data_IF_584832846198
#
_entry.id   IF_584832846198
#
_cell.length_a   1.000
_cell.length_b   1.000
_cell.length_c   1.000
_cell.angle_alpha   90.00
_cell.angle_beta   90.00
_cell.angle_gamma   90.00
#
_symmetry.space_group_name_H-M   'P 1'
#
loop_
_entity.id
_entity.type
_entity.pdbx_description
1 polymer ?
#
# COMPACT_ATOMS: atom_id res chain seq x y z
N UNK A 1 -7.83 -11.75 -16.81
CA UNK A 1 -7.73 -10.70 -17.94
C UNK A 1 -8.68 -10.14 -18.35
N UNK A 2 -9.70 -10.94 -18.64
CA UNK A 2 -11.38 -10.60 -18.81
C UNK A 2 -12.27 -9.45 -17.61
N UNK A 3 -12.23 -9.37 -16.51
CA UNK A 3 -12.59 -9.25 -15.07
C UNK A 3 -11.57 -7.29 -15.22
N UNK A 4 -10.69 -7.14 -16.06
CA UNK A 4 -10.16 -5.91 -16.27
C UNK A 4 -11.13 -5.13 -16.52
N UNK A 5 -12.18 -5.35 -17.27
CA UNK A 5 -12.98 -4.45 -17.85
C UNK A 5 -13.96 -3.83 -17.31
N UNK A 6 -14.66 -4.24 -16.39
CA UNK A 6 -15.49 -3.61 -15.62
C UNK A 6 -15.94 -2.93 -14.83
N UNK A 7 -14.34 -2.86 -14.05
CA UNK A 7 -14.28 -1.00 -13.89
C UNK A 7 -13.84 -0.03 -14.48
N UNK A 8 -14.53 1.09 -14.28
CA UNK A 8 -14.45 2.09 -15.55
C UNK A 8 -13.59 2.93 -15.18
N UNK A 9 -12.85 3.24 -13.61
CA UNK A 9 -12.37 4.10 -13.32
C UNK A 9 -10.33 3.20 -13.50
N UNK A 10 -10.66 1.62 -13.51
CA UNK A 10 -9.25 1.09 -14.03
C UNK A 10 -9.06 1.77 -15.42
N UNK A 11 -10.51 1.23 -16.27
CA UNK A 11 -10.15 1.20 -17.70
C UNK A 11 -9.76 2.49 -17.95
N UNK A 12 -9.93 4.15 -17.53
CA UNK A 12 -9.45 5.29 -17.58
C UNK A 12 -8.33 5.30 -17.11
N UNK A 13 -7.28 4.53 -16.23
CA UNK A 13 -6.27 4.88 -15.81
C UNK A 13 -5.12 4.08 -16.85
N UNK A 14 -5.51 2.26 -17.20
CA UNK A 14 -5.53 1.85 -18.01
C UNK A 14 -5.13 2.72 -19.79
N UNK A 15 -6.18 3.29 -20.30
CA UNK A 15 -6.16 4.11 -21.31
C UNK A 15 -5.22 5.22 -21.34
N UNK A 16 -5.61 6.32 -20.20
CA UNK A 16 -4.10 7.17 -19.84
C UNK A 16 -2.81 6.55 -20.11
N UNK A 17 -2.48 5.74 -19.48
CA UNK A 17 -0.83 4.82 -19.58
C UNK A 17 -0.74 4.50 -20.65
N UNK A 18 -1.84 3.68 -21.79
CA UNK A 18 -1.52 3.54 -22.91
C UNK A 18 -1.39 4.45 -23.60
N UNK A 19 -1.84 5.39 -23.81
CA UNK A 19 -1.25 6.81 -24.15
C UNK A 19 0.16 6.76 -24.46
N UNK A 20 0.16 7.21 -22.91
CA UNK A 20 1.96 7.80 -22.96
C UNK A 20 2.34 6.19 -23.29
N UNK A 21 1.98 5.21 -23.04
CA UNK A 21 3.70 3.71 -23.76
C UNK A 21 3.11 3.79 -25.11
N UNK A 22 2.65 4.25 -26.00
CA UNK A 22 2.67 4.38 -27.44
C UNK A 22 3.62 5.24 -27.95
N UNK A 23 4.35 5.82 -27.32
CA UNK A 23 5.17 6.87 -27.88
C UNK A 23 6.24 6.81 -27.45
N UNK A 24 7.05 5.96 -27.22
CA UNK A 24 8.11 5.37 -26.78
C UNK A 24 8.74 4.19 -26.98
N UNK A 25 10.00 3.67 -26.85
CA UNK A 25 10.72 2.92 -27.03
C UNK A 25 10.27 1.51 -26.29
N UNK A 26 10.90 0.20 -26.52
CA UNK A 26 10.25 -0.73 -26.10
C UNK A 26 10.20 -1.25 -24.53
N UNK A 27 11.17 -1.07 -23.90
CA UNK A 27 11.18 -0.88 -22.34
C UNK A 27 10.60 0.16 -21.76
N UNK A 28 10.11 1.31 -22.03
CA UNK A 28 9.16 2.22 -21.81
C UNK A 28 7.57 1.56 -21.58
N UNK A 29 7.39 0.98 -22.74
CA UNK A 29 5.88 0.12 -23.33
C UNK A 29 5.72 -1.15 -22.14
N UNK A 30 6.92 -1.61 -22.10
CA UNK A 30 6.54 -2.69 -20.74
C UNK A 30 6.77 -2.28 -19.38
N UNK A 31 7.49 -1.33 -19.31
CA UNK A 31 7.12 -0.77 -17.29
C UNK A 31 6.08 -0.48 -17.61
N UNK A 32 5.25 0.25 -18.33
CA UNK A 32 3.84 0.84 -17.96
C UNK A 32 2.92 -0.71 -18.53
N UNK A 33 3.15 -1.38 -19.30
CA UNK A 33 1.99 -2.61 -19.35
C UNK A 33 2.34 -3.07 -17.60
N UNK A 34 3.32 -3.19 -17.03
CA UNK A 34 3.69 -3.66 -15.61
C UNK A 34 2.59 -3.00 -14.54
N UNK A 35 2.54 -1.52 -14.91
CA UNK A 35 1.79 -0.90 -14.20
C UNK A 35 0.81 -0.84 -14.16
N UNK A 36 -0.14 -0.92 -15.18
CA UNK A 36 -1.13 -1.46 -15.78
C UNK A 36 -1.75 -2.75 -15.50
N UNK A 37 -0.76 -3.61 -15.17
CA UNK A 37 -0.97 -5.14 -14.49
C UNK A 37 -0.91 -4.68 -12.84
N UNK A 38 -0.31 -4.24 -12.04
CA UNK A 38 -0.06 -3.23 -10.98
C UNK A 38 -1.93 -3.04 -10.83
N UNK A 39 -2.34 -1.96 -11.17
CA UNK A 39 -3.72 -1.24 -11.31
C UNK A 39 -4.59 -2.42 -11.28
N UNK A 40 -4.79 -3.43 -12.55
CA UNK A 40 -5.66 -4.49 -12.12
C UNK A 40 -5.46 -5.27 -10.87
N UNK A 41 -4.51 -5.77 -11.01
CA UNK A 41 -4.32 -6.38 -9.69
C UNK A 41 -4.65 -5.29 -8.16
N UNK A 42 -4.53 -4.57 -7.98
CA UNK A 42 -5.26 -3.16 -7.04
C UNK A 42 -6.52 -3.40 -6.84
N UNK A 43 -7.36 -3.18 -8.46
CA UNK A 43 -8.63 -3.52 -8.71
C UNK A 43 -8.98 -4.87 -7.98
N UNK A 44 -8.26 -6.06 -8.09
CA UNK A 44 -8.87 -7.01 -7.83
C UNK A 44 -9.01 -7.33 -6.32
N UNK A 45 -7.51 -6.65 -5.85
CA UNK A 45 -7.82 -6.80 -4.32
C UNK A 45 -8.78 -6.10 -3.21
N UNK A 46 -9.08 -4.88 -4.16
CA UNK A 46 -9.98 -3.82 -3.28
C UNK A 46 -11.48 -4.49 -3.63
N UNK A 47 -12.15 -5.21 -4.48
CA UNK A 47 -12.99 -6.24 -4.47
C UNK A 47 -13.38 -7.21 -3.33
N UNK A 48 -11.80 -7.67 -2.92
CA UNK A 48 -12.22 -8.49 -1.85
C UNK A 48 -12.26 -9.93 -2.59
N UNK A 49 -11.76 -10.33 -4.06
CA UNK A 49 -11.97 -11.56 -4.64
C UNK A 49 -10.15 -12.99 -4.23
N UNK A 50 -9.91 -12.67 -2.85
CA UNK A 50 -8.69 -12.96 -2.58
C UNK A 50 -8.88 -13.12 -0.98
N UNK A 51 -8.32 -14.24 -0.64
CA UNK A 51 -8.49 -14.64 0.98
C UNK A 51 -7.21 -13.58 1.28
N UNK A 52 -7.22 -13.38 3.06
CA UNK A 52 -6.89 -12.24 3.66
C UNK A 52 -4.97 -12.46 3.89
N UNK A 53 -4.74 -13.63 3.81
CA UNK A 53 -3.45 -14.20 3.64
C UNK A 53 -2.74 -13.86 2.26
N UNK A 54 -3.44 -14.13 1.33
CA UNK A 54 -3.14 -13.77 -0.23
C UNK A 54 -3.07 -11.90 -0.01
N UNK A 55 -3.98 -11.45 0.24
CA UNK A 55 -3.99 -9.61 0.24
C UNK A 55 -2.81 -9.45 0.98
N UNK A 56 -2.72 -9.75 2.30
CA UNK A 56 -1.59 -9.46 2.93
C UNK A 56 -0.33 -9.46 2.65
N UNK A 57 -0.10 -10.76 2.04
CA UNK A 57 1.35 -11.04 1.77
C UNK A 57 1.21 -10.03 0.28
N UNK A 58 0.02 -9.99 -1.07
CA UNK A 58 0.30 -8.85 -1.93
C UNK A 58 0.61 -7.64 -1.08
N UNK A 59 0.52 -6.73 0.07
CA UNK A 59 0.27 -6.15 0.61
C UNK A 59 2.04 -5.35 0.96
N UNK A 60 2.32 -6.87 1.21
CA UNK A 60 3.91 -6.58 1.40
C UNK A 60 5.02 -6.72 -0.07
N UNK A 61 4.17 -7.72 -0.54
CA UNK A 61 4.59 -7.42 -1.87
C UNK A 61 4.43 -5.67 -2.55
N UNK A 62 3.85 -5.22 -2.42
CA UNK A 62 3.64 -3.67 -3.08
C UNK A 62 4.89 -2.97 -2.08
N UNK A 63 4.67 -2.88 -1.24
CA UNK A 63 5.82 -2.45 0.06
C UNK A 63 6.81 -2.59 -0.61
N UNK A 64 7.57 -3.81 -0.55
CA UNK A 64 8.75 -4.14 -1.24
C UNK A 64 8.97 -3.12 -2.55
N UNK A 65 7.98 -3.34 -3.65
CA UNK A 65 8.10 -2.39 -4.59
C UNK A 65 7.86 -1.09 -4.46
N UNK A 66 7.51 -0.26 -3.63
CA UNK A 66 7.31 0.93 -3.20
C UNK A 66 8.80 1.05 -2.81
N UNK A 67 9.40 0.33 -1.77
CA UNK A 67 10.30 0.49 -1.62
C UNK A 67 12.10 0.76 -2.70
N UNK A 68 11.79 -0.35 -3.58
CA UNK A 68 12.40 -0.32 -4.50
C UNK A 68 12.60 1.00 -5.40
N UNK A 69 10.94 0.91 -6.08
CA UNK A 69 10.77 2.49 -6.72
C UNK A 69 11.78 4.00 -6.14
N UNK A 70 11.44 3.80 -4.43
CA UNK A 70 11.90 4.86 -4.01
C UNK A 70 13.55 5.00 -3.91
N UNK A 71 13.73 3.40 -3.33
CA UNK A 71 15.61 3.44 -4.22
C UNK A 71 16.32 3.61 -5.03
N UNK A 72 15.56 3.61 -6.71
CA UNK A 72 16.34 4.06 -7.66
C UNK A 72 16.03 5.42 -7.73
N UNK A 73 14.38 6.24 -7.35
CA UNK A 73 14.39 7.48 -7.48
C UNK A 73 15.64 8.31 -6.77
N UNK A 74 16.32 7.77 -5.56
CA UNK A 74 17.22 8.44 -4.63
C UNK A 74 18.58 8.32 -5.53
N UNK A 75 18.83 7.12 -6.23
CA UNK A 75 19.96 7.17 -7.08
C UNK A 75 19.77 7.69 -8.33
N UNK A 76 18.85 7.82 -9.06
CA UNK A 76 18.66 8.75 -10.13
C UNK A 76 18.43 10.46 -10.48
N UNK A 77 18.64 11.10 -9.33
CA UNK A 77 18.46 12.29 -8.84
C UNK A 77 16.82 12.81 -9.28
N UNK A 78 17.22 14.50 -8.65
CA UNK A 78 15.70 14.89 -8.93
C UNK A 78 15.85 15.62 -10.92
N UNK A 79 16.00 14.41 -11.84
CA UNK A 79 15.55 14.05 -12.76
C UNK A 79 14.00 13.46 -13.20
N UNK A 80 13.68 14.14 -14.69
CA UNK A 80 12.09 14.18 -14.65
C UNK A 80 12.13 12.06 -14.88
N UNK A 81 11.16 11.45 -14.10
CA UNK A 81 10.69 10.02 -14.05
C UNK A 81 10.78 9.70 -15.23
N UNK A 82 10.38 10.07 -16.06
CA UNK A 82 10.43 9.65 -17.81
C UNK A 82 11.71 9.41 -18.15
N UNK A 83 12.79 10.19 -18.02
CA UNK A 83 14.08 10.10 -18.35
C UNK A 83 14.64 8.83 -18.04
N UNK A 84 14.23 8.12 -16.71
CA UNK A 84 15.11 7.00 -15.90
C UNK A 84 14.05 5.96 -15.85
N UNK A 85 12.90 5.34 -16.66
CA UNK A 85 11.89 5.19 -16.58
C UNK A 85 12.71 3.18 -16.40
N UNK A 86 13.78 3.27 -17.46
CA UNK A 86 14.64 1.78 -17.87
C UNK A 86 15.54 1.66 -16.59
N UNK A 87 15.68 2.60 -15.72
CA UNK A 87 16.43 2.23 -14.33
C UNK A 87 15.23 1.24 -13.11
N UNK A 88 14.34 2.29 -13.55
CA UNK A 88 13.08 1.53 -12.52
C UNK A 88 12.83 0.15 -12.87
N UNK A 89 12.51 -0.14 -14.84
CA UNK A 89 12.44 -1.88 -14.99
C UNK A 89 13.06 -2.08 -15.15
N UNK A 90 15.05 -1.76 -14.88
CA UNK A 90 16.29 -2.88 -14.65
C UNK A 90 16.12 -3.30 -13.56
N UNK A 91 15.76 -2.35 -12.42
CA UNK A 91 15.47 -2.76 -10.91
C UNK A 91 14.38 -3.74 -10.78
N UNK A 92 13.30 -3.55 -11.26
CA UNK A 92 11.80 -4.36 -10.61
C UNK A 92 12.06 -5.97 -11.37
N UNK A 93 12.40 -6.01 -12.80
CA UNK A 93 12.95 -7.48 -13.32
C UNK A 93 14.08 -7.44 -12.80
N UNK A 94 15.27 -7.31 -12.28
CA UNK A 94 16.07 -8.41 -11.57
C UNK A 94 15.86 -8.27 -10.13
N UNK A 95 15.02 -7.75 -9.90
CA UNK A 95 14.64 -8.09 -7.94
C UNK A 95 13.07 -8.89 -8.04
N UNK A 96 12.41 -8.70 -9.52
CA UNK A 96 11.08 -9.61 -9.04
C UNK A 96 11.33 -11.05 -8.94
N UNK A 97 11.80 -11.89 -8.47
CA UNK A 97 11.81 -13.15 -8.18
C UNK A 97 12.67 -13.32 -6.64
N UNK A 98 13.62 -12.54 -6.14
CA UNK A 98 14.13 -11.67 -5.46
C UNK A 98 13.43 -11.75 -4.27
N UNK A 99 12.67 -10.76 -4.52
CA UNK A 99 12.06 -9.99 -3.27
C UNK A 99 10.32 -10.28 -3.39
N UNK A 100 9.95 -11.08 -4.54
CA UNK A 100 8.67 -11.37 -4.62
C UNK A 100 7.99 -9.92 -5.14
N UNK A 101 8.12 -9.22 -5.73
CA UNK A 101 7.62 -8.09 -5.95
C UNK A 101 5.91 -8.70 -7.17
N UNK A 102 5.40 -7.77 -7.20
CA UNK A 102 3.86 -8.63 -7.61
C UNK A 102 4.01 -8.20 -9.11
N UNK A 103 5.21 -7.24 -9.73
CA UNK A 103 5.17 -7.22 -11.11
C UNK A 103 5.63 -8.14 -12.01
N UNK A 104 5.44 -8.51 -13.13
CA UNK A 104 6.33 -9.68 -14.12
C UNK A 104 6.60 -8.71 -15.21
N UNK A 105 8.01 -8.38 -14.99
CA UNK A 105 8.42 -7.48 -16.42
C UNK A 105 9.25 -8.80 -17.12
N UNK A 106 9.05 -8.60 -18.42
CA UNK A 106 9.88 -9.18 -19.88
C UNK A 106 11.82 -8.88 -19.52
N UNK A 107 12.47 -9.46 -20.18
CA UNK A 107 13.91 -8.97 -19.59
C UNK A 107 13.86 -7.39 -21.06
N UNK A 108 14.71 -6.73 -19.90
CA UNK A 108 14.64 -5.06 -20.94
C UNK A 108 15.80 -4.95 -22.36
N UNK A 109 15.17 -4.47 -23.21
CA UNK A 109 15.88 -4.90 -24.32
C UNK A 109 17.20 -4.11 -24.00
N UNK A 110 17.55 -2.89 -23.60
CA UNK A 110 18.60 -2.42 -23.16
C UNK A 110 19.23 -2.25 -21.60
N UNK A 111 19.59 -3.94 -21.40
CA UNK A 111 20.27 -4.21 -20.02
C UNK A 111 21.06 -3.63 -19.46
N UNK A 112 21.89 -2.69 -18.60
CA UNK A 112 22.38 -2.49 -17.65
C UNK A 112 23.50 -1.26 -18.35
N UNK A 113 22.38 -0.23 -19.52
CA UNK A 113 22.56 0.57 -20.28
C UNK A 113 22.10 2.00 -19.56
N UNK A 114 21.82 1.44 -18.55
CA UNK A 114 21.09 2.73 -17.37
C UNK A 114 21.74 2.70 -16.10
N UNK A 115 21.66 3.27 -15.11
CA UNK A 115 22.05 4.13 -13.79
C UNK A 115 21.87 2.81 -12.93
N UNK A 116 20.82 1.86 -12.88
CA UNK A 116 20.95 0.56 -12.41
C UNK A 116 21.49 -0.73 -12.78
N UNK A 117 22.31 -0.77 -13.06
CA UNK A 117 23.11 -2.35 -13.61
C UNK A 117 22.47 -3.42 -12.79
N UNK A 118 22.63 -4.61 -12.84
CA UNK A 118 22.77 -5.98 -11.74
C UNK A 118 22.86 -5.72 -10.12
N UNK A 119 24.63 -5.20 -10.13
CA UNK A 119 25.23 -5.17 -9.61
C UNK A 119 24.35 -3.91 -8.14
N UNK A 120 24.12 -2.80 -8.71
CA UNK A 120 23.53 -2.08 -8.01
C UNK A 120 22.10 -2.30 -7.38
N UNK A 121 20.92 -2.80 -8.50
CA UNK A 121 20.11 -3.50 -8.05
C UNK A 121 19.93 -4.32 -6.81
N UNK A 122 21.18 -5.65 -6.56
CA UNK A 122 22.04 -6.41 -5.48
C UNK A 122 21.91 -5.26 -4.23
N UNK A 123 21.89 -3.97 -4.54
CA UNK A 123 22.34 -3.30 -3.12
C UNK A 123 21.40 -2.99 -2.89
N UNK A 124 20.20 -2.52 -3.84
CA UNK A 124 19.30 -2.06 -3.39
C UNK A 124 18.09 -3.27 -2.88
N UNK A 125 17.99 -4.57 -3.22
CA UNK A 125 17.32 -5.82 -3.13
C UNK A 125 17.75 -6.27 -1.35
N UNK A 126 19.00 -5.90 -1.33
CA UNK A 126 19.48 -5.96 0.47
C UNK A 126 19.05 -4.91 0.84
N UNK A 127 18.63 -3.96 0.64
CA UNK A 127 18.37 -2.57 1.59
C UNK A 127 16.68 -2.83 1.85
N UNK A 128 16.34 -2.87 0.61
CA UNK A 128 14.57 -3.14 0.68
C UNK A 128 14.60 -4.28 2.12
N UNK A 129 15.47 -5.78 1.94
CA UNK A 129 15.47 -6.36 2.68
C UNK A 129 14.99 -6.11 4.07
N UNK A 130 16.51 -5.58 4.36
CA UNK A 130 17.13 -5.08 5.40
C UNK A 130 15.51 -4.18 6.45
N UNK A 131 15.37 -3.01 5.36
CA UNK A 131 13.97 -2.58 5.91
C UNK A 131 12.58 -3.15 6.12
N UNK A 132 12.70 -4.12 5.12
CA UNK A 132 11.14 -5.09 4.89
C UNK A 132 11.22 -5.76 6.78
N UNK A 133 12.87 -6.64 7.33
CA UNK A 133 12.72 -6.87 8.60
C UNK A 133 13.43 -5.71 9.85
N UNK A 134 13.33 -4.55 9.48
CA UNK A 134 13.28 -3.46 10.22
C UNK A 134 12.48 -3.49 11.63
N UNK A 135 12.50 -3.51 12.85
CA UNK A 135 11.80 -3.14 14.17
C UNK A 135 11.31 -4.18 13.80
N UNK A 136 11.19 -5.39 13.57
CA UNK A 136 10.08 -6.34 13.57
C UNK A 136 8.99 -6.56 12.16
N UNK A 137 9.50 -5.55 11.55
CA UNK A 137 8.68 -5.31 10.49
C UNK A 137 7.52 -4.23 10.75
N UNK A 138 8.11 -3.75 11.41
CA UNK A 138 7.47 -2.16 11.95
C UNK A 138 7.00 -1.30 11.04
N UNK A 139 8.13 -1.21 9.53
CA UNK A 139 7.41 -0.63 8.51
C UNK A 139 6.70 -1.18 7.43
N UNK A 140 6.85 -2.28 7.65
CA UNK A 140 5.85 -3.15 6.42
C UNK A 140 4.38 -2.65 7.33
N UNK A 141 3.89 -2.72 8.36
CA UNK A 141 3.00 -2.54 9.35
C UNK A 141 2.52 -0.81 9.12
N UNK A 142 3.35 -0.19 9.15
CA UNK A 142 3.21 1.39 9.11
C UNK A 142 2.64 1.60 7.37
N UNK A 143 3.05 0.58 6.57
CA UNK A 143 2.55 0.94 5.05
C UNK A 143 0.94 0.08 5.23
N UNK A 144 1.03 -0.97 5.55
CA UNK A 144 -0.27 -1.82 5.87
C UNK A 144 -1.30 -1.04 6.54
N UNK A 145 -1.41 -0.22 7.37
CA UNK A 145 -1.64 0.69 8.43
C UNK A 145 -2.23 1.92 7.23
N UNK A 146 -1.93 2.38 5.95
CA UNK A 146 -2.15 2.97 5.08
C UNK A 146 -2.47 2.84 3.45
N UNK A 147 -2.33 1.71 3.02
CA UNK A 147 -2.68 0.59 2.26
C UNK A 147 -4.06 0.09 1.69
N UNK A 148 -4.78 1.11 0.89
CA UNK A 148 -6.14 1.36 0.42
C UNK A 148 -6.80 -0.36 0.12
N UNK A 149 -6.25 -1.54 -0.08
CA UNK A 149 -6.92 -2.78 -0.37
C UNK A 149 -6.62 -3.17 1.03
N UNK A 150 -5.91 -3.01 1.79
CA UNK A 150 -5.82 -4.09 3.48
C UNK A 150 -6.96 -3.28 4.35
N UNK A 151 -7.07 -2.01 4.29
CA UNK A 151 -7.63 -1.02 5.24
C UNK A 151 -9.18 -1.23 4.37
N UNK A 152 -9.40 -1.21 3.42
CA UNK A 152 -10.91 -1.38 2.64
C UNK A 152 -11.55 -2.86 2.63
N UNK A 153 -10.55 -3.96 2.57
CA UNK A 153 -11.12 -5.36 3.58
C UNK A 153 -11.40 -5.05 5.16
N UNK A 154 -10.54 -4.86 5.66
CA UNK A 154 -10.74 -4.69 7.18
C UNK A 154 -12.00 -3.73 7.29
N UNK A 155 -12.03 -2.39 7.00
CA UNK A 155 -13.49 -2.04 7.32
C UNK A 155 -14.65 -2.78 6.79
N UNK A 156 -15.07 -3.90 5.83
CA UNK A 156 -16.22 -4.43 5.37
C UNK A 156 -15.70 -5.91 5.93
N UNK A 157 -14.81 -6.76 7.12
CA UNK A 157 -15.02 -7.57 7.58
C UNK A 157 -15.74 -7.41 8.64
N UNK A 158 -16.84 -8.67 8.71
CA UNK A 158 -17.84 -8.53 9.72
C UNK A 158 -17.05 -8.62 11.27
N UNK A 159 -15.75 -8.78 11.53
CA UNK A 159 -14.97 -8.89 12.63
C UNK A 159 -14.54 -7.21 13.27
N UNK A 160 -14.59 -6.33 12.13
CA UNK A 160 -14.06 -4.95 12.64
C UNK A 160 -15.22 -3.90 11.98
N UNK A 161 -15.95 -4.05 11.38
CA UNK A 161 -16.78 -3.31 10.51
C UNK A 161 -17.19 -2.51 11.52
N UNK A 162 -17.79 -2.75 13.10
CA UNK A 162 -18.38 -2.05 14.02
C UNK A 162 -17.51 -1.27 14.37
N UNK A 163 -16.16 -1.38 14.52
CA UNK A 163 -15.08 -0.19 15.18
C UNK A 163 -14.76 0.80 14.33
N UNK A 164 -15.11 0.50 13.12
CA UNK A 164 -14.80 1.39 11.91
C UNK A 164 -15.81 2.38 11.52
N UNK A 165 -17.31 1.85 11.83
CA UNK A 165 -18.32 2.34 12.03
C UNK A 165 -18.57 3.89 12.80
N UNK A 166 -17.99 2.81 14.31
CA UNK A 166 -17.97 3.75 15.51
C UNK A 166 -17.07 5.14 15.23
N UNK A 167 -16.11 4.77 14.56
CA UNK A 167 -14.71 5.98 13.98
C UNK A 167 -15.61 7.15 13.01
N UNK A 168 -16.53 6.52 12.36
CA UNK A 168 -17.11 7.40 11.34
C UNK A 168 -18.22 8.64 11.75
N UNK A 169 -19.09 7.37 13.29
CA UNK A 169 -20.02 8.24 13.61
C UNK A 169 -18.85 9.43 14.20
N UNK A 170 -18.37 9.00 14.89
CA UNK A 170 -17.67 10.02 16.03
C UNK A 170 -16.83 11.21 14.94
N UNK A 171 -16.62 10.58 13.63
CA UNK A 171 -16.17 12.09 12.59
C UNK A 171 -17.44 12.85 12.12
N UNK A 172 -18.45 12.58 11.68
CA UNK A 172 -19.84 12.94 11.41
C UNK A 172 -19.79 14.19 12.63
N UNK A 173 -20.11 13.67 14.03
CA UNK A 173 -20.09 14.44 15.10
C UNK A 173 -19.83 15.68 15.31
N UNK A 174 -18.26 15.42 14.89
CA UNK A 174 -17.52 16.64 14.74
C UNK A 174 -17.57 17.52 14.03
N UNK A 175 -17.93 17.01 12.50
CA UNK A 175 -18.02 18.17 11.41
C UNK A 175 -19.48 18.74 11.98
N UNK A 176 -21.05 17.96 12.34
CA UNK A 176 -21.90 18.44 12.78
C UNK A 176 -21.67 19.42 13.65
N UNK A 177 -21.21 19.30 15.40
CA UNK A 177 -20.35 20.26 15.97
C UNK A 177 -20.02 21.09 15.46
N UNK A 178 -18.92 21.26 14.84
CA UNK A 178 -17.72 22.35 14.11
C UNK A 178 -19.24 23.13 13.38
N UNK A 179 -20.24 22.68 12.62
CA UNK A 179 -20.93 23.51 11.73
C UNK A 179 -22.09 24.52 12.50
N UNK A 180 -22.69 23.48 13.57
CA UNK A 180 -23.28 23.90 14.79
C UNK A 180 -22.89 25.29 15.47
N UNK A 181 -21.42 25.30 15.81
CA UNK A 181 -20.75 26.38 16.29
C UNK A 181 -20.58 27.41 15.55
N UNK A 182 -19.95 26.95 14.32
CA UNK A 182 -20.13 28.31 12.97
C UNK A 182 -21.48 29.08 12.98
N UNK A 183 -22.23 28.60 13.27
CA UNK A 183 -23.86 28.89 12.60
C UNK A 183 -23.98 29.77 14.53
N UNK A 184 -23.17 30.10 15.39
CA UNK A 184 -23.34 30.85 16.45
C UNK A 184 -22.35 31.80 16.34
N UNK A 185 -22.78 32.99 16.33
CA UNK A 185 -21.57 34.21 15.91
C UNK A 185 -20.61 34.44 16.99
N UNK A 186 -20.80 34.23 18.14
CA UNK A 186 -19.96 34.46 19.36
C UNK A 186 -19.33 33.19 19.83
N UNK A 187 -19.39 31.95 19.44
CA UNK A 187 -18.66 30.89 19.25
C UNK A 187 -17.36 31.29 18.73
N UNK A 188 -16.66 30.32 19.04
CA UNK A 188 -14.89 30.28 18.84
C UNK A 188 -14.76 30.06 17.44
N UNK A 189 -15.99 28.87 16.50
CA UNK A 189 -15.58 28.59 15.31
C UNK A 189 -16.40 29.56 14.36
N UNK A 190 -18.08 30.40 15.21
CA UNK A 190 -18.34 31.05 14.36
C UNK A 190 -17.98 32.77 14.23
N UNK A 191 -16.79 32.72 14.90
CA UNK A 191 -15.76 34.15 14.69
C UNK A 191 -14.23 33.92 13.97
N UNK A 192 -14.44 32.66 13.27
CA UNK A 192 -13.42 32.00 12.00
C UNK A 192 -13.88 32.97 10.83
N UNK A 193 -12.58 32.88 9.99
CA UNK A 193 -13.18 33.82 8.74
C UNK A 193 -13.36 32.24 8.00
N UNK A 194 -14.19 32.38 6.41
CA UNK A 194 -14.49 31.07 5.93
C UNK A 194 -13.10 30.26 5.61
N UNK A 195 -11.64 30.81 5.95
CA UNK A 195 -10.37 30.10 5.62
C UNK A 195 -9.93 29.15 6.97
N UNK A 196 -10.39 29.59 8.12
CA UNK A 196 -9.98 29.30 9.04
C UNK A 196 -10.93 28.13 9.78
N UNK A 197 -12.76 28.43 9.07
CA UNK A 197 -13.15 27.15 8.97
C UNK A 197 -12.78 26.02 8.48
N UNK A 198 -12.59 26.36 6.76
CA UNK A 198 -12.10 25.07 6.09
C UNK A 198 -10.87 24.49 6.28
N UNK A 199 -9.63 25.27 6.88
CA UNK A 199 -8.54 25.04 7.61
C UNK A 199 -9.21 24.26 8.91
N UNK A 200 -9.81 24.44 9.88
CA UNK A 200 -10.15 23.58 11.13
C UNK A 200 -11.38 22.26 10.53
N UNK A 201 -11.77 22.45 9.70
CA UNK A 201 -12.78 21.21 8.10
C UNK A 201 -11.63 20.00 7.98
N UNK A 202 -10.83 20.40 7.20
CA UNK A 202 -9.53 19.69 6.86
C UNK A 202 -8.63 19.09 7.71
N UNK A 203 -8.62 19.86 8.93
CA UNK A 203 -7.81 19.17 10.52
C UNK A 203 -9.15 17.79 10.78
N UNK A 204 -10.22 18.07 11.32
CA UNK A 204 -10.79 16.98 11.43
C UNK A 204 -10.92 15.54 10.17
N UNK A 205 -11.08 15.91 9.25
CA UNK A 205 -10.38 14.91 8.33
C UNK A 205 -9.45 14.65 8.10
N UNK A 206 -8.00 15.36 8.21
CA UNK A 206 -6.89 14.60 8.47
C UNK A 206 -6.50 13.89 9.81
N UNK A 207 -7.37 14.31 11.06
CA UNK A 207 -7.61 13.43 11.93
C UNK A 207 -8.33 12.00 11.65
N UNK A 208 -9.50 12.43 11.20
CA UNK A 208 -9.94 10.86 10.97
C UNK A 208 -9.18 9.45 9.93
N UNK A 209 -8.30 10.37 8.82
CA UNK A 209 -7.55 9.33 8.49
C UNK A 209 -6.48 8.86 9.50
N UNK A 210 -6.03 9.41 9.92
CA UNK A 210 -5.13 9.15 11.13
C UNK A 210 -5.67 7.93 12.23
N UNK A 211 -6.72 8.24 12.50
CA UNK A 211 -7.57 6.88 13.31
C UNK A 211 -7.39 6.18 12.40
N UNK A 212 -7.98 6.39 11.40
CA UNK A 212 -8.68 4.77 10.64
C UNK A 212 -7.12 4.09 10.34
N UNK A 213 -6.27 4.44 10.27
CA UNK A 213 -4.88 4.61 9.85
C UNK A 213 -4.11 3.56 11.15
N UNK A 214 -4.40 4.11 12.49
CA UNK A 214 -3.94 3.65 13.83
C UNK A 214 -4.71 2.79 13.81
N UNK A 215 -6.14 2.83 13.57
CA UNK A 215 -7.14 1.45 14.15
C UNK A 215 -6.80 0.30 12.74
N UNK A 216 -6.56 0.66 11.71
CA UNK A 216 -6.27 -0.60 10.64
C UNK A 216 -4.38 -1.26 11.03
N UNK A 217 -4.08 -0.73 11.54
CA UNK A 217 -1.90 -1.13 12.56
C UNK A 217 -2.52 -1.87 13.20
N UNK A 218 -3.49 -1.31 14.35
CA UNK A 218 -3.45 -2.31 15.32
C UNK A 218 -4.33 -3.38 14.97
N UNK A 219 -5.08 -4.15 14.17
CA UNK A 219 -5.68 -4.77 13.62
C UNK A 219 -4.50 -5.81 12.83
N UNK A 220 -4.05 -5.38 12.45
CA UNK A 220 -2.76 -5.68 11.27
C UNK A 220 -1.63 -6.76 12.07
N UNK A 221 -1.87 -5.80 13.59
CA UNK A 221 -0.58 -6.27 14.37
C UNK A 221 -1.57 -7.87 15.05
N UNK A 222 -2.70 -7.70 15.06
CA UNK A 222 -3.25 -8.61 15.89
C UNK A 222 -3.60 -9.66 14.93
N UNK A 223 -3.90 -9.71 13.35
CA UNK A 223 -3.91 -10.93 12.25
C UNK A 223 -2.55 -11.26 12.12
N UNK A 224 -1.32 -10.18 12.26
CA UNK A 224 -0.11 -10.89 12.10
C UNK A 224 0.20 -12.29 13.67
N UNK A 225 -0.45 -11.81 14.98
CA UNK A 225 0.35 -12.45 15.54
C UNK A 225 -0.56 -13.87 15.71
N UNK A 226 -2.16 -13.74 15.11
CA UNK A 226 -3.16 -15.08 15.30
C UNK A 226 -2.13 -15.55 14.22
N UNK A 227 -1.79 -14.92 13.28
CA UNK A 227 -1.36 -16.03 12.07
C UNK A 227 0.06 -16.63 12.11
N UNK A 228 1.20 -16.16 12.87
CA UNK A 228 1.72 -16.62 13.56
C UNK A 228 2.11 -17.79 14.84
N UNK A 229 0.96 -17.31 15.43
CA UNK A 229 0.49 -18.72 16.32
C UNK A 229 0.02 -19.93 15.64
N UNK A 230 -1.08 -19.67 14.63
CA UNK A 230 -1.35 -21.06 14.02
C UNK A 230 -0.55 -21.59 13.01
N UNK A 231 0.40 -21.26 12.74
CA UNK A 231 1.81 -21.02 11.48
C UNK A 231 2.76 -22.25 12.27
N UNK A 232 3.22 -21.32 13.76
CA UNK A 232 3.73 -22.43 14.95
C UNK A 232 3.06 -23.86 15.22
N UNK A 233 1.05 -23.82 15.49
CA UNK A 233 0.99 -24.90 15.51
C UNK A 233 1.01 -25.80 14.56
N UNK A 234 0.42 -25.34 12.87
CA UNK A 234 0.62 -26.24 12.29
C UNK A 234 1.60 -26.90 11.56
N UNK A 235 3.30 -26.09 11.93
CA UNK A 235 4.32 -26.58 11.45
C UNK A 235 5.14 -27.76 12.85
N UNK A 236 4.46 -27.93 13.90
CA UNK A 236 4.46 -27.98 15.09
C UNK A 236 6.05 -27.71 15.62
N UNK A 237 6.31 -26.20 15.43
CA UNK A 237 6.89 -25.50 15.89
C UNK A 237 6.87 -24.90 16.68
N UNK A 238 5.82 -25.26 17.48
CA UNK A 238 5.48 -24.55 19.11
C UNK A 238 6.61 -24.74 19.77
N UNK A 239 6.72 -23.20 20.51
CA UNK A 239 8.11 -23.32 21.47
C UNK A 239 7.57 -24.68 22.69
N UNK A 240 8.51 -25.89 22.99
CA UNK A 240 8.56 -26.76 24.23
C UNK A 240 7.56 -26.40 25.06
N UNK A 241 7.47 -24.87 25.83
CA UNK A 241 6.42 -24.79 27.29
C UNK A 241 5.00 -24.45 26.93
N UNK A 242 4.92 -24.59 25.77
CA UNK A 242 3.52 -24.10 24.99
C UNK A 242 3.32 -26.28 24.76
N UNK A 243 3.68 -26.56 24.23
CA UNK A 243 3.57 -28.20 24.11
C UNK A 243 3.03 -28.76 25.62
N UNK A 244 3.70 -28.40 26.45
CA UNK A 244 3.74 -28.60 28.05
C UNK A 244 1.88 -28.49 28.54
N UNK A 245 1.45 -27.53 27.57
CA UNK A 245 -0.34 -27.50 27.91
C UNK A 245 -0.95 -28.03 27.04
N UNK A 246 -0.78 -28.81 26.05
CA UNK A 246 -2.07 -29.42 25.39
C UNK A 246 -1.80 -31.15 26.24
N UNK A 247 -0.90 -31.10 26.83
CA UNK A 247 -1.44 -32.54 27.29
C UNK A 247 -1.77 -32.86 28.55
N UNK A 248 -2.61 -31.61 29.08
CA UNK A 248 -3.60 -31.94 29.98
C UNK A 248 -4.66 -31.86 29.63
#
# INVERSE_FOLDING_TARGET
MAQAYADASVLKAIDDMACEASAFCGDRTEYFLGQMQDAALLSTLARGDVDDITLYNCGISFFKLDAVRTAVGKRCGLGTQDQNVHSYLDAEYYLQDELGLPTRHDAPVYPDQCLINRGIARQIGTEVRALTAMDDGDRVMQFMSTWGPWKEYLKKSPAHAEKFEKMMENYHALLEDAATQRAVPDSTIGRYTDKEYMDYANLILSRHEDWNAQLAGQISREFLLNHRAELLINTGAMPKYFQAFQQR
#
